data_IF_439296588504
#
_entry.id   IF_439296588504
#
_cell.length_a   1.000
_cell.length_b   1.000
_cell.length_c   1.000
_cell.angle_alpha   90.00
_cell.angle_beta   90.00
_cell.angle_gamma   90.00
#
_symmetry.space_group_name_H-M   'P 1'
#
loop_
_entity.id
_entity.type
_entity.pdbx_description
1 polymer ?
#
# COMPACT_ATOMS: atom_id res chain seq x y z
N UNK A 1 -24.59 7.71 -4.33
CA UNK A 1 -24.44 8.19 -2.53
C UNK A 1 -23.59 6.75 -2.35
N UNK A 2 -23.69 5.55 -2.64
CA UNK A 2 -22.57 3.97 -2.50
C UNK A 2 -21.18 4.70 -2.14
N UNK A 3 -20.65 5.26 -3.01
CA UNK A 3 -19.13 5.01 -2.95
C UNK A 3 -18.96 6.24 -1.32
N UNK A 4 -19.55 7.04 -1.57
CA UNK A 4 -19.04 8.04 -0.27
C UNK A 4 -19.40 6.89 1.22
N UNK A 5 -20.36 5.86 1.45
CA UNK A 5 -20.49 5.32 2.35
C UNK A 5 -19.07 4.04 2.39
N UNK A 6 -18.91 3.80 1.08
CA UNK A 6 -18.00 2.45 1.22
C UNK A 6 -16.52 3.64 1.57
N UNK A 7 -16.64 4.59 0.96
CA UNK A 7 -14.80 5.14 1.37
C UNK A 7 -15.01 5.52 2.84
N UNK A 8 -15.71 6.55 3.63
CA UNK A 8 -16.33 6.26 4.83
C UNK A 8 -15.63 5.04 5.64
N UNK A 9 -16.37 4.16 5.55
CA UNK A 9 -16.22 2.78 6.65
C UNK A 9 -14.50 2.76 5.73
N UNK A 10 -14.57 2.67 5.20
CA UNK A 10 -12.91 2.04 4.62
C UNK A 10 -11.66 3.39 5.99
N UNK A 11 -12.01 4.63 5.54
CA UNK A 11 -11.52 5.74 6.39
C UNK A 11 -11.69 5.13 7.85
N UNK A 12 -12.89 4.79 8.47
CA UNK A 12 -13.25 4.70 9.41
C UNK A 12 -12.18 2.94 10.22
N UNK A 13 -12.01 2.14 9.78
CA UNK A 13 -11.45 1.04 10.09
C UNK A 13 -9.97 2.01 9.79
N UNK A 14 -9.45 2.39 8.88
CA UNK A 14 -8.40 2.91 9.01
C UNK A 14 -7.79 3.34 10.15
N UNK A 15 -8.81 4.26 10.46
CA UNK A 15 -8.30 5.15 11.78
C UNK A 15 -8.03 4.19 12.79
N UNK A 16 -9.19 2.91 13.49
CA UNK A 16 -9.23 2.05 14.11
C UNK A 16 -7.89 1.30 13.69
N UNK A 17 -7.48 0.90 13.01
CA UNK A 17 -6.20 -0.08 12.91
C UNK A 17 -4.85 0.79 13.22
N UNK A 18 -5.10 1.89 13.00
CA UNK A 18 -4.26 3.00 13.36
C UNK A 18 -4.27 3.56 14.97
N UNK A 19 -5.06 3.24 15.47
CA UNK A 19 -4.68 3.48 16.88
C UNK A 19 -3.48 2.36 17.44
N UNK A 20 -3.70 1.38 16.75
CA UNK A 20 -2.75 0.14 17.64
C UNK A 20 -1.60 0.21 16.66
N UNK A 21 -1.62 -0.24 15.10
CA UNK A 21 -0.55 -0.19 14.53
C UNK A 21 0.14 1.24 13.68
N UNK A 22 1.16 1.36 14.85
CA UNK A 22 2.22 2.95 14.36
C UNK A 22 3.70 2.43 13.88
N UNK A 23 3.48 3.10 12.99
CA UNK A 23 5.57 2.66 12.43
C UNK A 23 6.06 3.28 13.38
N UNK A 24 7.29 2.96 13.43
CA UNK A 24 8.58 3.09 14.24
C UNK A 24 9.53 2.96 13.24
N UNK A 25 10.96 4.05 13.18
CA UNK A 25 12.07 3.64 12.63
C UNK A 25 12.50 1.92 12.53
N UNK A 26 12.71 1.66 13.75
CA UNK A 26 12.73 0.30 14.03
C UNK A 26 12.00 -0.82 12.93
N UNK A 27 10.26 -0.72 13.46
CA UNK A 27 9.14 -1.46 12.46
C UNK A 27 8.44 -0.11 11.94
N UNK A 28 8.79 0.06 10.59
CA UNK A 28 7.52 0.76 9.83
C UNK A 28 6.79 -0.04 9.32
N UNK A 29 5.55 1.24 9.26
CA UNK A 29 4.34 0.45 9.27
C UNK A 29 3.56 0.36 7.32
N UNK A 30 3.57 -0.98 7.39
CA UNK A 30 3.07 -1.00 5.96
C UNK A 30 1.87 -0.51 5.72
N UNK A 31 1.39 0.30 4.57
CA UNK A 31 0.12 0.58 4.08
C UNK A 31 -0.25 0.15 2.84
N UNK A 32 -1.38 -0.41 2.82
CA UNK A 32 -1.49 -0.99 1.50
C UNK A 32 -3.42 -0.38 1.04
N UNK A 33 -2.96 0.14 -0.21
CA UNK A 33 -4.59 0.27 -0.76
C UNK A 33 -4.91 -0.08 -1.93
N UNK A 34 -6.25 -0.12 -2.18
CA UNK A 34 -6.58 -1.58 -3.39
C UNK A 34 -7.52 -0.79 -4.00
N UNK A 35 -7.64 -0.38 -4.93
CA UNK A 35 -8.78 0.71 -5.69
C UNK A 35 -9.31 -0.76 -6.53
N UNK A 36 -10.27 0.19 -7.88
CA UNK A 36 -10.65 -0.84 -9.01
C UNK A 36 -10.08 -1.41 -9.67
N UNK A 37 -8.93 -0.71 -10.28
CA UNK A 37 -7.73 -0.42 -11.29
C UNK A 37 -6.44 -0.96 -10.42
N UNK A 38 -6.29 -0.87 -9.71
CA UNK A 38 -4.75 -0.45 -9.32
C UNK A 38 -4.45 -0.82 -7.61
N UNK A 39 -3.27 -1.10 -7.36
CA UNK A 39 -2.56 -1.89 -5.78
C UNK A 39 -1.58 -0.89 -5.37
N UNK A 40 -1.60 -0.10 -4.49
CA UNK A 40 -0.40 0.49 -3.78
C UNK A 40 -0.18 -0.16 -2.53
N UNK A 41 1.13 0.35 -2.04
CA UNK A 41 1.81 -0.65 -0.87
C UNK A 41 2.85 0.81 -0.79
N UNK A 42 3.05 0.99 0.88
CA UNK A 42 4.04 2.08 0.98
C UNK A 42 4.70 1.50 2.70
N UNK A 43 5.69 2.13 2.47
CA UNK A 43 6.74 1.92 3.94
C UNK A 43 6.93 2.76 4.81
N UNK A 44 5.97 2.97 5.71
CA UNK A 44 6.20 4.34 6.48
C UNK A 44 6.21 4.40 7.71
N UNK A 45 7.56 5.25 8.16
CA UNK A 45 7.62 6.11 9.29
C UNK A 45 6.76 6.90 10.28
N UNK A 46 5.58 6.55 11.07
CA UNK A 46 4.63 7.98 11.32
C UNK A 46 5.66 8.67 12.23
N UNK A 47 6.54 8.45 12.56
CA UNK A 47 7.13 9.33 14.10
C UNK A 47 7.83 10.33 13.38
N UNK A 48 8.64 10.22 12.31
CA UNK A 48 8.75 11.52 11.14
C UNK A 48 7.66 11.61 10.19
N UNK A 49 6.75 11.37 9.95
CA UNK A 49 5.67 11.16 8.71
C UNK A 49 6.01 11.69 7.49
N UNK A 50 7.04 10.48 7.74
CA UNK A 50 7.84 9.74 6.52
C UNK A 50 7.54 8.56 5.64
N UNK A 51 7.71 8.81 4.38
CA UNK A 51 6.99 7.49 3.35
C UNK A 51 8.73 7.05 2.96
N UNK A 52 9.41 6.08 3.76
CA UNK A 52 10.22 5.20 3.40
C UNK A 52 10.60 4.75 2.10
N UNK A 53 9.40 3.94 1.49
CA UNK A 53 9.29 3.18 0.07
C UNK A 53 8.09 3.53 -0.49
N UNK A 54 7.56 3.42 -1.66
CA UNK A 54 6.41 3.27 -2.03
C UNK A 54 6.29 2.79 -3.47
N UNK A 55 5.80 1.66 -3.50
CA UNK A 55 5.79 1.05 -4.92
C UNK A 55 4.16 0.65 -5.16
N UNK A 56 3.64 0.82 -6.81
CA UNK A 56 2.55 0.92 -7.34
C UNK A 56 2.60 -0.06 -8.54
N UNK A 57 0.75 -0.32 -9.07
CA UNK A 57 1.16 -1.12 -10.13
C UNK A 57 1.10 0.37 -11.04
N UNK A 58 0.97 0.93 -10.59
CA UNK A 58 1.74 2.57 -11.50
C UNK A 58 2.91 2.96 -12.20
N UNK A 59 3.70 2.07 -11.14
CA UNK A 59 5.57 2.49 -11.44
C UNK A 59 6.06 1.59 -12.59
N UNK A 60 7.30 2.55 -13.37
CA UNK A 60 7.46 1.82 -14.65
C UNK A 60 7.96 0.52 -14.25
N UNK A 61 8.83 0.23 -13.74
CA UNK A 61 8.78 -1.08 -12.91
C UNK A 61 7.68 -2.25 -12.84
N UNK A 62 7.20 -1.85 -12.44
CA UNK A 62 5.89 -2.60 -12.19
C UNK A 62 4.69 -2.81 -13.37
N UNK A 63 4.64 -1.77 -14.02
CA UNK A 63 3.38 -1.37 -14.71
C UNK A 63 3.84 -2.81 -16.14
N UNK A 64 4.61 -2.74 -16.74
CA UNK A 64 4.56 -3.96 -17.97
C UNK A 64 4.51 -5.22 -17.00
N UNK A 65 4.74 -5.43 -16.45
CA UNK A 65 4.87 -6.88 -15.06
C UNK A 65 3.44 -7.24 -15.25
N UNK A 66 2.76 -6.52 -14.73
CA UNK A 66 1.13 -6.31 -14.23
C UNK A 66 0.12 -6.26 -15.29
N UNK A 67 0.26 -6.52 -16.70
CA UNK A 67 -0.93 -6.28 -17.92
C UNK A 67 -1.26 -7.55 -17.49
N UNK A 68 -2.66 -7.62 -17.80
CA UNK A 68 -3.31 -8.69 -17.99
C UNK A 68 -3.38 -9.61 -17.25
N UNK A 69 -2.51 -9.11 -15.81
CA UNK A 69 -2.74 -10.14 -14.87
C UNK A 69 -3.57 -9.55 -13.67
N UNK A 70 -4.36 -10.85 -13.19
CA UNK A 70 -5.46 -10.82 -11.87
C UNK A 70 -4.93 -10.01 -10.96
N UNK A 71 -6.04 -9.57 -10.45
CA UNK A 71 -5.56 -8.25 -8.85
C UNK A 71 -4.75 -8.86 -7.93
N UNK A 72 -4.63 -10.16 -7.80
CA UNK A 72 -4.07 -11.39 -6.91
C UNK A 72 -2.59 -11.46 -7.29
N UNK A 73 -2.46 -11.05 -8.37
CA UNK A 73 -0.82 -11.73 -9.12
C UNK A 73 -0.26 -10.01 -9.21
N UNK A 74 -0.79 -9.12 -9.50
CA UNK A 74 -0.47 -7.70 -9.57
C UNK A 74 -0.07 -7.76 -8.40
N UNK A 75 -1.13 -7.49 -7.10
CA UNK A 75 -0.61 -7.44 -5.64
C UNK A 75 0.62 -8.43 -5.57
N UNK A 76 0.71 -9.56 -5.67
CA UNK A 76 2.20 -10.14 -5.28
C UNK A 76 3.41 -9.47 -6.34
N UNK A 77 3.28 -9.32 -7.62
CA UNK A 77 4.46 -8.47 -7.81
C UNK A 77 4.69 -7.09 -7.07
N UNK A 78 3.59 -6.17 -6.72
CA UNK A 78 3.96 -5.20 -6.50
C UNK A 78 4.53 -5.77 -4.76
N UNK A 79 4.16 -6.46 -4.33
CA UNK A 79 4.86 -7.26 -2.94
C UNK A 79 6.28 -7.08 -3.05
N UNK A 80 6.47 -8.05 -4.10
CA UNK A 80 7.70 -8.78 -4.67
C UNK A 80 9.20 -7.00 -4.59
N UNK A 81 8.57 -6.55 -5.09
CA UNK A 81 9.03 -4.93 -5.80
C UNK A 81 9.31 -4.28 -4.31
N UNK A 82 8.25 -4.35 -3.81
CA UNK A 82 8.26 -3.23 -2.27
C UNK A 82 9.25 -4.22 -1.52
N UNK A 83 9.76 -5.39 -1.32
CA UNK A 83 10.13 -6.19 -0.33
C UNK A 83 11.56 -5.65 -0.64
N UNK A 84 11.73 -5.68 -1.59
CA UNK A 84 13.24 -5.97 -2.72
C UNK A 84 13.73 -4.37 -2.25
N UNK A 85 12.86 -3.57 -2.64
CA UNK A 85 12.98 -1.77 -2.54
C UNK A 85 13.64 -1.28 -0.95
N UNK A 86 12.79 -2.49 -0.12
CA UNK A 86 13.26 -2.35 1.61
C UNK A 86 14.07 -2.77 2.23
N UNK A 87 14.37 -3.88 1.34
CA UNK A 87 15.90 -4.03 2.15
C UNK A 87 17.45 -3.68 1.66
N UNK A 88 17.05 -2.63 0.30
CA UNK A 88 18.32 -1.41 0.16
C UNK A 88 18.19 -0.28 1.49
#
# INVERSE_FOLDING_TARGET
>A
MGDRVRRLGRLRRRRHVRKKVVGTPERPRLSVFRSLRHVYAQVIDDSRGHTLVAVSTLDPEVREQVVGLKKVEQARVVGKVLAARALE
#
